data_IF_730157024001
#
_entry.id   IF_730157024001
#
_cell.length_a   1.000
_cell.length_b   1.000
_cell.length_c   1.000
_cell.angle_alpha   90.00
_cell.angle_beta   90.00
_cell.angle_gamma   90.00
#
_symmetry.space_group_name_H-M   'P 1'
#
loop_
_entity.id
_entity.type
_entity.pdbx_description
1 polymer ?
#
# COMPACT_ATOMS: atom_id res chain seq x y z
N UNK A 1 -6.33 -69.16 -0.74
CA UNK A 1 -4.77 -68.21 -1.27
C UNK A 1 -5.58 -67.09 -1.66
N UNK A 2 -5.38 -65.50 -1.46
CA UNK A 2 -6.00 -64.62 -2.15
C UNK A 2 -6.79 -63.72 -1.09
N UNK A 3 -6.17 -63.03 -0.49
CA UNK A 3 -6.40 -61.46 -0.22
C UNK A 3 -6.80 -60.39 -1.18
N UNK A 4 -7.37 -59.67 -1.11
CA UNK A 4 -7.31 -58.16 -1.58
C UNK A 4 -8.46 -56.99 -0.90
N UNK A 5 -8.09 -56.01 -0.57
CA UNK A 5 -8.56 -55.19 0.10
C UNK A 5 -9.26 -53.87 -0.48
N UNK A 6 -10.26 -54.13 -0.02
CA UNK A 6 -11.17 -52.85 -0.11
C UNK A 6 -10.76 -51.39 0.47
N UNK A 7 -9.69 -50.74 0.12
CA UNK A 7 -9.22 -49.39 0.95
C UNK A 7 -10.53 -48.46 0.78
N UNK A 8 -11.44 -48.31 2.21
CA UNK A 8 -12.18 -46.84 2.53
C UNK A 8 -11.42 -45.60 1.94
N UNK A 9 -11.47 -45.02 1.09
CA UNK A 9 -10.82 -43.95 0.88
C UNK A 9 -11.97 -42.40 1.46
N UNK A 10 -10.93 -42.19 2.62
CA UNK A 10 -11.70 -41.18 3.45
C UNK A 10 -11.78 -40.21 2.70
N UNK A 11 -12.53 -38.96 2.19
CA UNK A 11 -12.41 -37.80 1.65
C UNK A 11 -11.45 -36.81 1.82
N UNK A 12 -10.81 -36.22 1.29
CA UNK A 12 -9.36 -35.38 1.20
C UNK A 12 -10.45 -33.89 1.61
N UNK A 13 -9.82 -33.55 2.73
CA UNK A 13 -10.77 -32.31 3.49
C UNK A 13 -10.27 -30.91 2.91
N UNK A 14 -11.13 -30.28 2.22
CA UNK A 14 -10.80 -28.90 1.11
C UNK A 14 -10.68 -28.17 2.28
N UNK A 15 -10.19 -27.35 3.16
CA UNK A 15 -10.13 -26.03 3.95
C UNK A 15 -8.96 -25.72 4.68
N UNK A 16 -8.89 -24.06 4.70
CA UNK A 16 -7.84 -23.73 5.64
C UNK A 16 -7.34 -24.86 6.44
N UNK A 17 -6.24 -24.91 6.55
CA UNK A 17 -5.31 -25.59 7.51
C UNK A 17 -4.92 -24.89 8.65
N UNK A 18 -6.05 -24.88 9.53
CA UNK A 18 -6.11 -24.02 10.86
C UNK A 18 -5.16 -24.57 12.09
N UNK A 19 -4.09 -25.20 11.81
CA UNK A 19 -3.00 -25.72 12.74
C UNK A 19 -1.96 -24.90 12.39
N UNK A 20 -1.59 -23.52 11.66
CA UNK A 20 -0.26 -23.26 11.33
C UNK A 20 -1.17 -21.54 11.68
N UNK A 21 -1.74 -21.26 12.82
CA UNK A 21 -1.62 -19.74 12.93
C UNK A 21 -0.41 -19.71 14.14
N UNK A 22 0.42 -18.41 14.65
CA UNK A 22 0.99 -18.12 15.25
C UNK A 22 0.23 -18.27 16.41
N UNK A 23 1.06 -18.81 17.34
CA UNK A 23 0.40 -18.61 19.18
C UNK A 23 0.58 -17.60 19.22
N UNK A 24 -0.71 -16.37 19.24
CA UNK A 24 -1.09 -15.05 19.93
C UNK A 24 -0.77 -15.39 21.31
N UNK A 25 0.90 -15.63 21.78
CA UNK A 25 1.22 -14.46 23.07
C UNK A 25 0.74 -13.55 23.74
N UNK A 26 -0.57 -14.27 24.21
CA UNK A 26 -1.11 -13.29 25.23
C UNK A 26 -0.15 -12.60 26.26
N UNK A 27 0.33 -11.55 26.11
CA UNK A 27 1.34 -10.94 27.80
C UNK A 27 0.04 -10.93 28.68
N UNK A 28 0.22 -12.16 29.53
CA UNK A 28 -0.72 -12.23 30.37
C UNK A 28 0.16 -12.43 31.75
N UNK A 29 0.39 -10.99 32.46
CA UNK A 29 1.06 -11.18 33.44
C UNK A 29 0.62 -12.32 34.98
N UNK A 30 1.20 -12.62 35.24
CA UNK A 30 0.76 -13.51 36.07
C UNK A 30 1.55 -13.70 36.91
N UNK A 31 1.10 -12.60 37.92
CA UNK A 31 1.23 -12.55 39.84
C UNK A 31 0.85 -13.99 40.44
N UNK A 32 1.14 -15.20 40.45
CA UNK A 32 1.36 -15.99 41.55
C UNK A 32 1.58 -16.29 42.47
N UNK A 33 0.93 -15.45 43.74
CA UNK A 33 1.72 -15.49 45.07
C UNK A 33 1.41 -17.03 45.82
N UNK A 34 2.31 -17.26 46.61
CA UNK A 34 2.24 -17.96 48.02
C UNK A 34 2.97 -18.82 47.98
N UNK A 35 4.23 -19.03 48.71
CA UNK A 35 4.53 -20.03 49.84
C UNK A 35 5.97 -18.74 50.11
N UNK A 36 5.49 -19.05 52.14
CA UNK A 36 6.20 -18.06 52.61
C UNK A 36 7.62 -18.71 53.10
N UNK A 37 8.66 -17.53 52.99
CA UNK A 37 9.57 -17.70 53.60
C UNK A 37 10.48 -16.69 53.72
N UNK A 38 10.70 -16.14 55.03
CA UNK A 38 10.79 -15.05 55.86
C UNK A 38 11.68 -13.47 54.79
N UNK A 39 10.96 -12.40 55.75
CA UNK A 39 11.44 -11.22 55.14
C UNK A 39 13.03 -10.85 55.06
N UNK A 40 13.77 -11.32 53.64
CA UNK A 40 14.65 -10.08 53.75
C UNK A 40 14.30 -8.91 53.10
N UNK A 41 14.49 -8.16 53.26
CA UNK A 41 13.91 -6.32 53.50
C UNK A 41 14.46 -6.73 51.50
N UNK A 42 13.13 -6.54 51.22
CA UNK A 42 13.79 -5.61 49.58
C UNK A 42 13.48 -4.43 49.48
N UNK A 43 14.28 -4.03 48.80
CA UNK A 43 14.66 -2.69 48.27
C UNK A 43 13.23 -2.23 47.27
N UNK A 44 12.82 -1.34 47.74
CA UNK A 44 11.28 -1.24 47.20
C UNK A 44 12.16 -0.95 45.75
N UNK A 45 11.58 -2.08 44.53
CA UNK A 45 12.08 -2.28 43.43
C UNK A 45 11.27 -0.96 43.03
N UNK A 46 11.65 0.10 42.66
CA UNK A 46 11.17 1.25 41.62
C UNK A 46 10.10 0.95 40.35
N UNK A 47 8.73 1.03 40.82
CA UNK A 47 7.62 0.51 39.97
C UNK A 47 8.44 0.90 38.60
N UNK A 48 8.68 0.68 37.66
CA UNK A 48 9.05 0.57 36.21
C UNK A 48 8.08 1.38 35.65
N UNK A 49 8.07 2.81 35.25
CA UNK A 49 7.28 3.65 34.66
C UNK A 49 6.26 2.33 33.69
N UNK A 50 4.94 2.19 33.61
CA UNK A 50 4.12 1.96 32.98
C UNK A 50 3.80 3.21 32.03
N UNK A 51 3.95 2.76 30.46
CA UNK A 51 3.24 3.27 29.33
C UNK A 51 2.34 2.47 28.49
N UNK A 52 1.10 3.39 29.00
CA UNK A 52 0.49 2.36 28.03
C UNK A 52 0.36 2.85 26.60
N UNK A 53 -0.08 1.90 26.10
CA UNK A 53 -0.24 1.91 24.77
C UNK A 53 -1.62 1.09 24.43
N UNK A 54 -2.61 2.17 23.74
CA UNK A 54 -3.74 1.29 23.25
C UNK A 54 -3.61 1.35 22.42
N UNK A 55 -4.12 0.00 21.76
CA UNK A 55 -3.98 -0.48 20.62
C UNK A 55 -5.65 -1.14 19.77
N UNK A 56 -6.25 -0.65 18.93
CA UNK A 56 -7.35 -0.94 18.99
C UNK A 56 -7.80 -1.50 17.06
N UNK A 57 -8.39 -1.97 16.57
CA UNK A 57 -9.05 -2.40 15.30
C UNK A 57 -9.99 -3.80 15.30
N UNK A 58 -10.42 -3.82 14.23
CA UNK A 58 -11.08 -4.91 13.08
C UNK A 58 -10.48 -5.74 12.07
N UNK A 59 -10.68 -6.90 12.17
CA UNK A 59 -10.38 -7.61 11.38
C UNK A 59 -11.55 -8.80 10.72
N UNK A 60 -11.55 -8.44 9.97
CA UNK A 60 -13.10 -9.57 9.25
C UNK A 60 -12.78 -10.29 7.85
N UNK A 61 -13.03 -11.34 7.44
CA UNK A 61 -13.22 -12.47 6.80
C UNK A 61 -14.39 -12.69 6.33
N UNK A 62 -15.05 -12.52 5.04
CA UNK A 62 -16.22 -13.01 4.69
C UNK A 62 -15.73 -14.04 3.42
N UNK A 63 -16.89 -15.22 3.21
CA UNK A 63 -16.60 -15.85 2.07
C UNK A 63 -18.43 -16.05 1.32
N UNK A 64 -18.55 -15.28 0.49
CA UNK A 64 -19.87 -15.72 -0.16
C UNK A 64 -20.25 -16.31 -1.29
N UNK A 65 -21.22 -17.10 -1.64
CA UNK A 65 -21.28 -18.22 -2.12
C UNK A 65 -22.96 -18.17 -3.06
N UNK A 66 -22.49 -17.48 -4.14
CA UNK A 66 -23.81 -17.60 -4.93
C UNK A 66 -24.53 -18.88 -5.34
N UNK A 67 -25.50 -18.53 -5.93
CA UNK A 67 -26.51 -19.86 -6.33
C UNK A 67 -25.78 -20.34 -7.60
N UNK A 68 -24.90 -19.33 -8.28
CA UNK A 68 -24.13 -19.90 -10.04
C UNK A 68 -22.55 -20.02 -9.71
N UNK A 69 -22.71 -20.91 -8.51
CA UNK A 69 -21.29 -21.69 -8.30
C UNK A 69 -19.78 -20.48 -7.97
N UNK A 70 -20.36 -19.26 -8.07
CA UNK A 70 -19.43 -18.71 -7.92
C UNK A 70 -19.16 -18.24 -6.45
N UNK A 71 -17.88 -18.02 -5.62
CA UNK A 71 -17.66 -18.03 -4.32
C UNK A 71 -16.59 -16.50 -4.80
N UNK A 72 -17.03 -15.81 -3.72
CA UNK A 72 -15.97 -14.15 -3.75
C UNK A 72 -15.85 -14.67 -2.03
N UNK A 73 -14.46 -14.11 -2.15
CA UNK A 73 -13.65 -13.66 -0.51
C UNK A 73 -13.55 -12.10 -0.60
N UNK A 74 -14.25 -11.72 0.77
CA UNK A 74 -14.47 -10.46 0.94
C UNK A 74 -13.58 -10.55 2.15
N UNK A 75 -12.82 -9.02 2.59
CA UNK A 75 -11.98 -9.16 3.70
C UNK A 75 -11.96 -7.54 3.84
N UNK A 76 -11.58 -7.32 5.52
CA UNK A 76 -11.03 -5.97 5.43
C UNK A 76 -10.07 -5.91 7.00
N UNK A 77 -9.21 -4.85 6.88
CA UNK A 77 -8.43 -4.67 8.17
C UNK A 77 -8.68 -3.53 8.58
N UNK A 78 -8.49 -2.99 9.72
CA UNK A 78 -8.12 -1.53 10.42
C UNK A 78 -7.57 -1.60 11.63
N UNK A 79 -6.49 -1.39 11.71
CA UNK A 79 -5.77 -1.52 13.13
C UNK A 79 -5.31 0.38 13.44
N UNK A 80 -5.32 0.61 14.77
CA UNK A 80 -4.50 1.68 15.22
C UNK A 80 -3.51 1.42 15.96
N UNK A 81 -2.91 2.01 16.30
CA UNK A 81 -1.90 1.89 17.45
C UNK A 81 -1.73 3.48 18.14
N UNK A 82 -1.81 4.03 19.43
CA UNK A 82 -1.36 4.86 19.75
C UNK A 82 -0.82 5.02 20.97
N UNK A 83 0.33 5.57 21.65
CA UNK A 83 1.11 5.40 23.15
C UNK A 83 2.31 5.91 22.87
N UNK A 84 2.86 5.85 24.51
CA UNK A 84 4.13 6.31 24.81
C UNK A 84 5.09 5.18 25.00
N UNK A 85 6.03 5.18 24.73
CA UNK A 85 7.30 4.07 24.73
C UNK A 85 8.29 4.43 25.94
N UNK A 86 8.27 5.77 26.11
CA UNK A 86 8.58 6.22 27.57
C UNK A 86 8.04 7.78 27.53
N UNK A 87 8.87 7.98 28.30
CA UNK A 87 8.56 9.74 28.25
C UNK A 87 8.64 10.71 27.12
N UNK A 88 9.82 10.44 26.67
CA UNK A 88 10.21 11.16 25.33
C UNK A 88 9.74 10.52 24.15
N UNK A 89 9.50 9.42 23.87
CA UNK A 89 8.87 8.84 22.84
C UNK A 89 7.59 8.28 22.78
N UNK A 90 6.98 8.58 21.85
CA UNK A 90 5.58 8.34 21.49
C UNK A 90 5.63 6.90 20.10
N UNK A 91 4.40 6.69 20.09
CA UNK A 91 4.15 5.48 18.69
C UNK A 91 2.79 5.70 18.26
N UNK A 92 2.67 6.06 17.03
CA UNK A 92 1.23 6.61 16.68
C UNK A 92 1.32 5.76 15.14
N UNK A 93 0.39 4.84 14.76
CA UNK A 93 0.20 4.25 13.61
C UNK A 93 -1.36 3.57 13.31
N UNK A 94 -1.35 3.88 12.00
CA UNK A 94 -2.71 2.86 10.86
C UNK A 94 -2.58 2.34 10.15
N UNK A 95 -3.39 0.69 10.05
CA UNK A 95 -3.19 0.07 8.51
C UNK A 95 -4.52 -0.32 8.51
N UNK A 96 -4.83 0.19 7.48
CA UNK A 96 -6.20 -0.26 6.30
C UNK A 96 -5.82 -0.55 5.46
N UNK A 97 -6.83 -2.00 5.20
CA UNK A 97 -6.76 -2.48 4.08
C UNK A 97 -8.45 -2.31 3.78
N UNK A 98 -9.16 -1.76 2.91
CA UNK A 98 -10.84 -1.51 3.11
C UNK A 98 -10.86 -1.66 1.40
N UNK A 99 -11.40 -3.00 0.97
CA UNK A 99 -12.48 -2.78 -0.39
C UNK A 99 -13.50 -2.39 -0.24
N UNK A 100 -13.69 -1.13 0.27
CA UNK A 100 -15.26 -0.52 0.22
C UNK A 100 -16.46 -1.43 -0.95
N UNK A 101 -17.06 -1.82 -0.79
CA UNK A 101 -18.28 -2.28 -1.64
C UNK A 101 -19.08 -0.78 -1.70
N UNK A 102 -18.89 -0.17 -3.27
CA UNK A 102 -20.10 0.81 -3.36
C UNK A 102 -21.14 0.83 -3.49
N UNK A 103 -22.20 0.73 -2.19
CA UNK A 103 -23.55 1.30 -2.17
C UNK A 103 -23.82 2.65 -3.39
N UNK A 104 -25.01 2.47 -3.86
CA UNK A 104 -25.82 3.62 -4.65
C UNK A 104 -25.88 4.36 -4.20
N UNK A 105 -26.30 5.02 -2.51
CA UNK A 105 -27.15 5.44 -1.78
C UNK A 105 -26.59 6.83 -1.42
N UNK A 106 -26.16 8.18 -2.93
CA UNK A 106 -26.19 9.37 -3.12
C UNK A 106 -25.74 10.07 -1.84
N UNK A 107 -24.80 9.32 -0.95
CA UNK A 107 -23.74 10.91 -0.07
C UNK A 107 -21.98 10.44 -0.58
N UNK A 108 -22.08 11.62 -0.72
CA UNK A 108 -20.48 11.87 -1.56
C UNK A 108 -19.48 11.91 -0.24
N UNK A 109 -19.48 10.95 0.62
CA UNK A 109 -17.76 11.00 1.26
C UNK A 109 -16.95 10.89 0.13
N UNK A 110 -16.15 11.47 0.61
CA UNK A 110 -14.91 11.88 -0.13
C UNK A 110 -13.75 10.68 0.40
N UNK A 111 -13.65 10.33 -1.12
CA UNK A 111 -12.93 8.78 -1.46
C UNK A 111 -11.40 8.66 -0.69
N UNK A 112 -10.93 9.91 -0.28
CA UNK A 112 -9.43 10.18 -0.30
C UNK A 112 -8.84 9.77 1.20
N UNK A 113 -10.00 9.24 2.09
CA UNK A 113 -9.65 9.51 3.37
C UNK A 113 -9.04 7.48 3.66
N UNK A 114 -9.25 6.92 3.00
CA UNK A 114 -9.27 5.10 3.51
C UNK A 114 -8.57 4.18 3.44
N UNK A 115 -7.23 4.65 2.82
CA UNK A 115 -6.16 3.72 2.76
C UNK A 115 -4.98 4.20 2.86
N UNK A 116 -4.54 4.72 4.30
CA UNK A 116 -3.41 5.38 5.08
C UNK A 116 -2.98 4.03 5.52
N UNK A 117 -1.80 4.43 5.29
CA UNK A 117 -0.60 2.83 6.41
C UNK A 117 0.32 3.78 6.40
N UNK A 118 0.42 3.97 7.88
CA UNK A 118 1.79 4.66 8.28
C UNK A 118 1.90 3.91 9.92
N UNK A 119 3.09 4.15 10.23
CA UNK A 119 3.69 3.61 11.67
C UNK A 119 4.62 5.11 12.12
N UNK A 120 4.48 5.46 13.16
CA UNK A 120 4.85 7.05 13.36
C UNK A 120 5.49 7.08 14.43
N UNK A 121 6.60 7.23 15.00
CA UNK A 121 7.46 7.13 16.37
C UNK A 121 8.25 8.15 16.49
N UNK A 122 7.48 9.29 17.21
CA UNK A 122 8.16 10.66 17.35
C UNK A 122 9.21 11.21 18.98
N UNK A 123 9.95 11.74 18.85
CA UNK A 123 10.71 11.88 19.66
C UNK A 123 11.64 13.53 20.05
N UNK A 124 11.50 14.03 21.46
CA UNK A 124 12.05 15.64 20.90
C UNK A 124 13.25 15.99 20.16
N UNK A 125 14.02 15.10 19.57
CA UNK A 125 15.10 15.26 18.94
C UNK A 125 14.71 15.08 17.05
N UNK A 126 13.15 14.29 16.96
CA UNK A 126 13.11 13.65 15.74
C UNK A 126 11.87 12.78 15.44
N UNK A 127 11.51 12.31 14.48
CA UNK A 127 10.57 11.97 14.03
C UNK A 127 10.75 9.99 12.86
N UNK A 128 10.57 9.26 13.03
CA UNK A 128 10.69 8.64 12.15
C UNK A 128 9.33 7.75 11.40
N UNK A 129 9.46 8.03 10.83
CA UNK A 129 7.92 7.42 9.37
C UNK A 129 8.33 6.53 8.76
N UNK A 130 7.33 5.47 8.73
CA UNK A 130 6.99 4.58 7.73
C UNK A 130 6.04 4.44 7.52
N UNK A 131 5.95 3.90 6.30
CA UNK A 131 4.71 3.14 5.19
C UNK A 131 4.19 4.29 4.18
N UNK A 132 3.23 4.71 3.98
CA UNK A 132 3.35 5.61 2.52
C UNK A 132 3.36 6.79 2.85
N UNK A 133 4.24 8.11 1.99
CA UNK A 133 5.14 9.21 2.94
C UNK A 133 4.96 9.57 0.98
N UNK A 134 4.46 10.97 1.18
CA UNK A 134 4.43 11.99 0.17
C UNK A 134 6.01 13.42 0.44
N UNK A 135 7.03 13.20 0.21
CA UNK A 135 8.07 13.81 0.03
C UNK A 135 7.47 15.30 -1.22
N UNK A 136 7.47 16.19 -0.29
CA UNK A 136 7.19 17.65 -1.22
C UNK A 136 8.09 18.48 -1.05
N UNK A 137 8.84 18.85 -2.55
CA UNK A 137 10.03 19.18 -2.59
C UNK A 137 9.83 20.86 -2.83
N UNK A 138 9.63 21.34 -1.81
CA UNK A 138 9.51 23.10 -2.13
C UNK A 138 10.48 23.54 -2.29
N UNK A 139 11.93 23.68 -2.14
CA UNK A 139 12.82 24.09 -2.63
C UNK A 139 13.77 24.22 -3.95
N UNK A 140 14.24 25.07 -4.36
CA UNK A 140 15.02 25.44 -5.42
C UNK A 140 13.89 25.62 -6.93
N UNK A 141 14.79 26.27 -7.68
CA UNK A 141 14.25 26.56 -9.17
C UNK A 141 13.86 25.11 -9.99
N UNK A 142 14.22 24.24 -9.21
CA UNK A 142 14.48 23.07 -10.09
C UNK A 142 14.20 21.90 -9.92
N UNK A 143 13.57 21.55 -8.59
CA UNK A 143 13.42 20.55 -7.97
C UNK A 143 12.46 20.82 -6.97
N UNK A 144 10.80 21.02 -7.89
CA UNK A 144 9.57 21.28 -7.25
C UNK A 144 9.04 20.08 -7.58
N UNK A 145 8.50 19.17 -6.77
CA UNK A 145 7.23 18.31 -6.86
C UNK A 145 7.12 17.48 -5.79
N UNK A 146 6.22 16.60 -6.15
CA UNK A 146 5.65 15.70 -4.97
C UNK A 146 6.10 14.09 -5.32
N UNK A 147 6.48 13.36 -4.60
CA UNK A 147 7.32 12.38 -5.16
C UNK A 147 6.75 11.18 -3.59
N UNK A 148 5.25 10.38 -3.88
CA UNK A 148 5.01 9.13 -3.27
C UNK A 148 5.70 8.04 -3.50
N UNK A 149 6.19 7.51 -1.78
CA UNK A 149 7.30 6.72 -1.70
C UNK A 149 6.88 5.91 -0.57
N UNK A 150 6.60 3.94 -0.53
CA UNK A 150 6.53 3.31 0.35
C UNK A 150 7.72 3.09 1.06
N UNK A 151 7.94 3.86 1.87
CA UNK A 151 9.35 3.38 2.90
C UNK A 151 9.57 4.19 4.15
N UNK A 152 10.44 4.01 4.34
CA UNK A 152 10.76 4.91 5.92
C UNK A 152 11.31 6.36 5.83
N UNK A 153 11.18 7.42 6.51
CA UNK A 153 11.86 8.79 6.11
C UNK A 153 12.04 8.74 7.88
N UNK A 154 13.54 9.33 8.01
CA UNK A 154 13.91 9.93 9.45
C UNK A 154 14.24 11.13 9.67
N UNK A 155 13.47 12.11 10.11
CA UNK A 155 13.57 13.47 10.68
C UNK A 155 14.23 13.60 11.96
N UNK A 156 15.71 14.53 11.68
CA UNK A 156 16.25 14.22 13.21
C UNK A 156 16.47 16.43 13.00
N UNK A 157 16.23 16.85 14.32
CA UNK A 157 16.25 18.10 14.72
C UNK A 157 17.14 18.50 15.78
N UNK A 158 18.33 19.00 15.58
CA UNK A 158 19.44 19.22 16.58
C UNK A 158 19.88 20.69 16.06
N UNK A 159 19.72 21.79 17.15
CA UNK A 159 20.24 23.12 16.89
C UNK A 159 20.40 23.92 15.55
N UNK A 160 19.08 24.21 15.31
CA UNK A 160 18.73 24.66 14.01
C UNK A 160 18.63 23.91 13.02
N UNK A 161 19.61 22.98 12.97
CA UNK A 161 19.46 22.00 11.76
C UNK A 161 18.76 20.80 11.72
N UNK A 162 17.84 20.86 11.14
CA UNK A 162 16.88 19.47 10.29
C UNK A 162 18.02 18.46 9.16
N UNK A 163 18.23 17.20 9.52
CA UNK A 163 17.96 16.44 8.81
C UNK A 163 16.74 15.68 8.46
N UNK A 164 16.33 15.50 7.07
CA UNK A 164 15.57 14.30 6.81
C UNK A 164 16.12 13.25 5.69
N UNK A 165 16.08 12.18 6.20
CA UNK A 165 16.47 10.74 5.11
C UNK A 165 15.15 9.77 4.91
N UNK A 166 15.04 10.04 3.62
CA UNK A 166 14.07 9.22 3.06
C UNK A 166 14.47 7.70 2.20
N UNK A 167 13.89 6.61 2.63
CA UNK A 167 14.35 5.49 1.65
C UNK A 167 13.56 4.84 1.67
N UNK A 168 12.88 4.03 0.36
CA UNK A 168 11.94 3.25 -0.21
C UNK A 168 12.08 3.53 -1.52
N UNK A 169 10.73 2.66 -2.38
CA UNK A 169 10.36 2.68 -3.18
C UNK A 169 9.63 3.87 -3.45
N UNK A 170 9.95 4.30 -5.06
CA UNK A 170 8.52 4.83 -5.73
C UNK A 170 7.69 3.98 -5.86
N UNK A 171 6.19 4.89 -5.44
CA UNK A 171 4.84 4.88 -5.96
C UNK A 171 4.56 5.36 -7.53
N UNK A 172 4.03 4.15 -8.36
CA UNK A 172 3.69 4.82 -9.33
C UNK A 172 2.87 6.55 -9.41
N UNK A 173 3.23 6.81 -10.94
CA UNK A 173 2.60 8.68 -10.82
C UNK A 173 0.86 8.04 -11.51
N UNK A 174 0.03 8.70 -10.99
CA UNK A 174 -0.96 8.48 -11.17
C UNK A 174 -1.50 9.67 -12.65
N UNK A 175 -2.46 9.37 -13.86
CA UNK A 175 -2.80 9.96 -15.32
C UNK A 175 -4.39 9.51 -15.28
N UNK A 176 -4.78 11.14 -15.50
CA UNK A 176 -6.08 10.77 -16.01
C UNK A 176 -6.58 11.11 -17.69
N UNK A 177 -6.80 10.57 -18.33
CA UNK A 177 -6.80 10.40 -20.08
C UNK A 177 -8.02 10.70 -20.69
N UNK A 178 -8.38 11.36 -21.37
CA UNK A 178 -9.39 11.62 -21.98
C UNK A 178 -9.24 11.87 -23.37
N UNK A 179 -9.73 11.22 -23.79
CA UNK A 179 -9.73 10.63 -25.02
C UNK A 179 -11.68 10.99 -25.83
N UNK A 180 -11.21 11.16 -27.29
CA UNK A 180 -12.49 11.21 -27.80
C UNK A 180 -12.31 9.90 -29.49
N UNK A 181 -13.40 9.27 -29.61
CA UNK A 181 -13.37 7.93 -30.03
C UNK A 181 -13.20 8.66 -31.38
N UNK A 182 -13.12 7.43 -32.29
CA UNK A 182 -12.99 7.77 -33.93
C UNK A 182 -14.09 6.83 -34.46
N UNK A 183 -14.83 6.74 -35.33
CA UNK A 183 -15.92 5.87 -35.73
C UNK A 183 -14.89 4.75 -36.18
N UNK A 184 -15.29 3.58 -35.81
CA UNK A 184 -14.91 1.90 -36.12
C UNK A 184 -12.80 1.85 -35.57
N UNK A 185 -13.02 2.58 -35.03
CA UNK A 185 -11.70 2.47 -34.05
C UNK A 185 -11.66 2.06 -32.93
N UNK A 186 -11.71 0.77 -32.43
CA UNK A 186 -11.72 0.36 -31.18
C UNK A 186 -10.07 -0.07 -30.65
N UNK A 187 -8.97 0.70 -31.01
CA UNK A 187 -7.82 0.59 -30.61
C UNK A 187 -6.70 0.23 -31.21
N UNK A 188 -5.51 0.06 -30.89
CA UNK A 188 -5.07 0.44 -29.48
C UNK A 188 -4.84 2.13 -28.93
N UNK A 189 -5.44 2.16 -27.88
CA UNK A 189 -5.67 3.34 -27.20
C UNK A 189 -4.45 3.26 -26.38
N UNK A 190 -3.57 4.33 -26.93
CA UNK A 190 -2.19 4.31 -25.91
C UNK A 190 -2.62 5.21 -24.41
N UNK A 191 -1.75 4.92 -23.38
CA UNK A 191 -1.85 5.48 -21.76
C UNK A 191 -0.82 5.96 -21.98
N UNK A 192 -0.89 7.13 -21.58
CA UNK A 192 0.94 8.17 -22.03
C UNK A 192 1.05 8.66 -20.08
N UNK A 193 1.99 9.10 -20.14
CA UNK A 193 2.62 9.89 -19.28
C UNK A 193 1.40 11.14 -18.75
N UNK A 194 1.65 11.68 -17.81
CA UNK A 194 0.93 13.42 -17.81
C UNK A 194 2.22 14.27 -18.72
N UNK A 195 3.12 13.94 -18.98
CA UNK A 195 3.98 14.94 -19.64
C UNK A 195 4.20 14.58 -21.68
N UNK A 196 3.07 13.26 -21.68
CA UNK A 196 2.49 12.93 -22.89
C UNK A 196 3.30 11.69 -23.41
N UNK A 197 4.61 10.91 -22.87
CA UNK A 197 5.19 10.15 -23.44
C UNK A 197 4.35 8.67 -23.20
N UNK A 198 4.69 7.92 -24.72
CA UNK A 198 4.18 6.33 -25.00
C UNK A 198 4.86 5.66 -24.00
N UNK A 199 4.30 4.42 -24.24
CA UNK A 199 5.06 3.28 -23.37
C UNK A 199 5.67 3.06 -21.87
N UNK A 200 4.76 4.00 -21.37
CA UNK A 200 4.29 3.75 -19.75
C UNK A 200 3.78 2.17 -19.19
N UNK A 201 4.52 2.10 -18.47
CA UNK A 201 4.21 0.48 -17.68
C UNK A 201 3.11 0.86 -16.79
N UNK A 202 1.69 0.18 -17.07
CA UNK A 202 0.84 0.57 -16.02
C UNK A 202 0.88 -0.33 -15.44
N UNK A 203 0.16 0.17 -14.31
CA UNK A 203 0.64 -0.81 -12.45
C UNK A 203 -1.28 -1.65 -13.29
N UNK A 204 -0.59 -3.22 -12.95
CA UNK A 204 -2.25 -4.35 -13.26
C UNK A 204 -3.05 -4.25 -12.45
N UNK A 205 -4.11 -3.95 -12.72
CA UNK A 205 -5.70 -3.46 -12.32
C UNK A 205 -5.49 -2.34 -11.36
N UNK A 206 -4.86 -0.96 -12.06
CA UNK A 206 -4.81 0.40 -11.18
C UNK A 206 -6.08 0.89 -12.65
N UNK A 207 -6.23 1.07 -13.74
CA UNK A 207 -7.01 1.14 -14.49
C UNK A 207 -8.61 0.93 -14.11
N UNK A 208 -9.40 2.15 -14.00
CA UNK A 208 -10.60 2.60 -14.34
C UNK A 208 -10.98 3.15 -15.69
N UNK A 209 -11.76 2.77 -16.66
CA UNK A 209 -12.18 2.91 -17.83
C UNK A 209 -13.93 3.21 -17.97
N UNK A 210 -13.58 3.88 -18.27
CA UNK A 210 -15.37 4.85 -18.67
C UNK A 210 -15.41 5.07 -20.15
N UNK A 211 -16.84 4.74 -20.75
CA UNK A 211 -17.01 5.09 -22.04
C UNK A 211 -18.61 5.94 -22.00
N UNK A 212 -18.18 7.11 -22.58
CA UNK A 212 -19.85 7.73 -22.14
C UNK A 212 -20.39 8.05 -21.06
N UNK A 213 -19.62 8.33 -19.94
CA UNK A 213 -19.65 7.88 -18.32
C UNK A 213 -19.64 6.80 -17.98
N UNK A 214 -19.98 5.50 -18.63
CA UNK A 214 -20.01 3.94 -17.74
C UNK A 214 -19.27 3.35 -17.84
N UNK A 215 -18.86 3.15 -16.59
CA UNK A 215 -17.73 2.18 -16.23
C UNK A 215 -17.83 1.10 -16.82
N UNK A 216 -16.62 0.69 -17.43
CA UNK A 216 -16.12 -0.69 -18.09
C UNK A 216 -15.39 -1.46 -17.65
N UNK A 217 -15.49 -3.14 -17.80
CA UNK A 217 -15.04 -3.96 -17.29
C UNK A 217 -14.01 -4.92 -18.02
N UNK A 218 -12.98 -5.18 -17.74
CA UNK A 218 -11.54 -5.61 -18.01
C UNK A 218 -11.97 -7.47 -18.24
N UNK A 219 -11.05 -7.22 -19.23
CA UNK A 219 -11.37 -8.64 -20.06
C UNK A 219 -12.04 -8.96 -21.54
N UNK A 220 -11.08 -10.10 -21.78
CA UNK A 220 -11.23 -10.40 -23.46
C UNK A 220 -12.81 -10.65 -23.78
N UNK A 221 -13.48 -11.57 -23.13
CA UNK A 221 -14.88 -11.79 -23.23
C UNK A 221 -15.59 -10.26 -22.32
N UNK A 222 -15.21 -9.60 -22.13
CA UNK A 222 -15.98 -7.74 -21.60
C UNK A 222 -15.92 -7.27 -21.98
N UNK A 223 -15.74 -6.01 -21.72
CA UNK A 223 -15.88 -4.77 -22.86
C UNK A 223 -14.60 -4.21 -22.80
N UNK A 224 -13.17 -4.53 -22.59
CA UNK A 224 -12.10 -4.12 -22.98
C UNK A 224 -11.08 -4.99 -22.66
N UNK A 225 -10.26 -4.55 -23.38
CA UNK A 225 -8.51 -5.87 -23.15
C UNK A 225 -7.38 -4.56 -22.32
N UNK A 226 -6.65 -5.25 -21.65
CA UNK A 226 -5.31 -3.88 -21.56
C UNK A 226 -4.10 -4.71 -21.77
N UNK A 227 -2.81 -3.93 -22.21
CA UNK A 227 -1.87 -4.61 -22.32
C UNK A 227 -0.80 -3.33 -21.06
N UNK A 228 -0.75 -4.35 -20.27
CA UNK A 228 0.13 -3.38 -18.95
C UNK A 228 1.56 -3.17 -19.30
N UNK A 229 2.31 -3.67 -20.23
CA UNK A 229 3.54 -3.35 -20.72
C UNK A 229 3.90 -2.33 -21.37
N UNK A 230 2.64 -2.30 -22.56
CA UNK A 230 2.83 -1.33 -23.58
C UNK A 230 2.26 0.16 -23.36
N UNK A 231 1.16 -0.11 -22.51
CA UNK A 231 0.23 1.03 -22.12
C UNK A 231 -1.04 0.54 -23.37
N UNK A 232 -1.29 -0.14 -23.90
CA UNK A 232 -2.52 0.16 -24.94
C UNK A 232 -3.71 -0.83 -24.09
N UNK A 233 -4.74 0.01 -24.86
CA UNK A 233 -5.95 -0.14 -24.45
C UNK A 233 -6.77 -0.75 -25.54
N UNK A 234 -7.36 -1.92 -25.55
CA UNK A 234 -8.47 -2.16 -26.83
C UNK A 234 -9.82 -2.42 -26.61
N UNK A 235 -10.77 -1.78 -26.61
CA UNK A 235 -11.82 -1.68 -26.78
C UNK A 235 -12.50 -3.06 -27.55
N UNK A 236 -13.78 -4.43 -27.25
CA UNK A 236 -13.80 -5.39 -27.58
C UNK A 236 -14.71 -4.66 -28.26
N UNK A 237 -15.51 -6.30 -29.34
CA UNK A 237 -16.54 -5.46 -30.57
C UNK A 237 -18.16 -5.08 -29.60
N UNK A 238 -18.17 -5.60 -28.49
CA UNK A 238 -19.23 -5.25 -27.37
C UNK A 238 -19.86 -3.90 -27.54
N UNK A 239 -18.51 -3.50 -27.67
CA UNK A 239 -18.99 -1.70 -27.37
C UNK A 239 -18.50 -1.14 -28.70
N UNK A 240 -19.10 -0.25 -29.34
CA UNK A 240 -18.95 0.18 -30.77
C UNK A 240 -18.25 1.29 -30.36
N UNK A 241 -17.13 2.27 -30.72
CA UNK A 241 -16.84 3.24 -30.57
C UNK A 241 -16.88 4.65 -32.03
N UNK A 242 -17.86 5.28 -31.80
CA UNK A 242 -18.32 6.43 -32.36
C UNK A 242 -17.25 7.79 -32.39
N UNK A 243 -17.09 8.59 -33.37
CA UNK A 243 -16.53 9.85 -33.09
C UNK A 243 -16.86 10.79 -32.06
N UNK A 244 -18.15 10.74 -31.54
CA UNK A 244 -18.97 11.36 -30.61
C UNK A 244 -18.56 10.63 -28.65
N UNK A 245 -17.97 9.57 -29.42
CA UNK A 245 -17.27 8.72 -27.30
C UNK A 245 -16.64 9.22 -26.95
N UNK A 246 -17.01 9.82 -25.64
CA UNK A 246 -15.89 10.02 -24.70
C UNK A 246 -15.49 8.72 -23.74
N UNK A 247 -14.11 8.62 -23.88
CA UNK A 247 -13.41 7.59 -23.23
C UNK A 247 -12.30 8.35 -22.29
N UNK A 248 -12.85 7.96 -21.12
CA UNK A 248 -12.25 8.27 -19.85
C UNK A 248 -11.76 7.54 -19.40
N UNK A 249 -10.28 7.58 -18.79
CA UNK A 249 -9.39 6.67 -18.34
C UNK A 249 -8.46 6.94 -17.27
N UNK A 250 -8.47 6.55 -16.34
CA UNK A 250 -7.78 6.36 -14.83
C UNK A 250 -7.05 5.46 -14.29
N UNK A 251 -5.51 5.90 -13.94
CA UNK A 251 -4.63 4.49 -14.19
C UNK A 251 -3.22 5.05 -13.40
N UNK A 252 -2.61 4.09 -12.76
CA UNK A 252 -1.01 4.30 -12.26
C UNK A 252 -0.09 3.76 -13.14
N UNK A 253 0.89 4.35 -13.40
CA UNK A 253 2.30 3.95 -14.30
C UNK A 253 3.13 4.35 -13.25
N UNK A 254 4.42 3.35 -14.56
CA UNK A 254 5.30 3.35 -13.67
C UNK A 254 6.22 3.86 -15.58
N UNK A 255 7.60 5.10 -15.42
CA UNK A 255 8.54 4.99 -16.44
C UNK A 255 9.33 4.12 -16.75
N UNK A 256 9.47 2.80 -15.98
CA UNK A 256 10.22 1.83 -16.43
C UNK A 256 9.59 0.37 -15.42
N UNK A 257 9.79 -0.53 -16.20
CA UNK A 257 9.33 -1.82 -15.23
C UNK A 257 9.72 -2.51 -13.91
N UNK A 258 10.74 -1.47 -13.50
CA UNK A 258 11.38 -2.00 -12.13
C UNK A 258 10.73 -0.87 -11.54
N UNK A 259 10.57 -1.02 -10.08
CA UNK A 259 9.87 -0.26 -8.84
C UNK A 259 11.24 0.61 -8.42
N UNK A 260 11.51 2.13 -8.42
CA UNK A 260 13.18 2.27 -8.23
C UNK A 260 12.98 2.76 -7.01
N UNK A 261 14.10 1.76 -6.24
CA UNK A 261 14.46 2.59 -5.20
C UNK A 261 14.70 3.93 -5.15
N UNK A 262 14.59 4.53 -4.33
CA UNK A 262 14.44 5.64 -3.85
C UNK A 262 15.07 6.19 -1.91
N UNK A 263 16.24 7.16 -2.96
CA UNK A 263 17.45 7.21 -1.45
C UNK A 263 16.97 9.07 -1.57
N UNK A 264 16.41 9.66 -0.55
CA UNK A 264 16.76 11.53 -0.52
C UNK A 264 17.30 11.77 0.76
N UNK A 265 18.24 12.45 1.23
CA UNK A 265 18.70 13.47 2.09
C UNK A 265 18.76 14.78 2.18
N UNK A 266 17.87 15.49 2.72
CA UNK A 266 17.40 16.92 2.88
C UNK A 266 18.13 17.66 3.87
N UNK A 267 19.10 18.66 4.18
CA UNK A 267 20.36 19.07 5.49
C UNK A 267 19.12 20.75 4.92
N UNK A 268 18.19 20.88 6.28
CA UNK A 268 17.88 22.82 5.94
C UNK A 268 18.64 23.14 7.51
N UNK A 269 18.77 24.59 7.70
CA UNK A 269 18.74 24.80 8.93
C UNK A 269 18.95 26.70 8.47
N UNK A 270 19.36 27.65 9.66
CA UNK A 270 19.42 29.12 9.79
C UNK A 270 20.73 29.41 10.43
N UNK A 271 21.12 30.25 9.75
CA UNK A 271 22.16 30.89 10.32
C UNK A 271 22.31 32.01 10.61
N UNK A 272 21.99 32.12 11.58
CA UNK A 272 21.56 33.51 12.72
C UNK A 272 20.62 34.59 12.06
N UNK A 273 19.20 33.53 11.86
CA UNK A 273 17.97 34.45 11.76
C UNK A 273 18.09 34.55 10.21
N UNK A 274 19.06 35.38 9.39
CA UNK A 274 19.17 36.05 8.49
C UNK A 274 19.43 35.30 7.17
N UNK A 275 20.17 33.57 7.11
CA UNK A 275 20.72 32.98 6.01
C UNK A 275 19.53 31.73 6.47
N UNK A 276 18.77 31.18 5.55
CA UNK A 276 18.26 30.07 5.48
C UNK A 276 18.94 29.19 4.25
N UNK A 277 19.55 28.09 4.55
CA UNK A 277 19.89 26.88 3.89
C UNK A 277 19.21 25.79 3.48
N UNK A 278 19.18 25.27 2.78
CA UNK A 278 18.87 23.77 2.27
C UNK A 278 19.63 23.14 1.05
N UNK A 279 19.63 22.26 1.75
CA UNK A 279 20.83 21.06 0.46
C UNK A 279 20.03 19.73 0.37
N UNK A 280 19.76 19.75 -0.78
CA UNK A 280 19.06 18.39 -0.89
C UNK A 280 20.09 17.23 -1.87
N UNK A 281 20.27 16.06 -1.32
CA UNK A 281 20.90 14.98 -2.64
C UNK A 281 19.66 13.54 -2.61
N UNK A 282 19.68 13.65 -3.73
CA UNK A 282 18.02 12.56 -4.57
C UNK A 282 19.10 11.50 -5.41
N UNK A 283 18.68 9.91 -5.20
CA UNK A 283 19.24 9.05 -5.88
C UNK A 283 18.05 8.18 -6.50
N UNK A 284 17.76 7.75 -7.49
CA UNK A 284 16.83 6.75 -7.71
C UNK A 284 17.18 5.63 -8.86
N UNK A 285 17.05 4.40 -8.14
CA UNK A 285 17.94 3.70 -9.42
C UNK A 285 16.61 2.07 -9.09
N UNK A 286 16.84 1.87 -11.03
CA UNK A 286 15.79 1.08 -10.74
C UNK A 286 15.62 -0.33 -10.19
N UNK A 287 15.11 -1.04 -9.66
CA UNK A 287 15.12 -2.45 -8.85
C UNK A 287 15.29 -3.57 -10.16
N UNK A 288 15.92 -4.16 -10.55
CA UNK A 288 15.51 -5.36 -10.84
C UNK A 288 15.23 -6.47 -10.72
N UNK A 289 15.39 -6.77 -9.72
CA UNK A 289 15.07 -8.04 -8.80
C UNK A 289 13.89 -8.23 -8.28
N UNK A 290 12.67 -7.83 -8.70
CA UNK A 290 11.53 -7.67 -8.93
C UNK A 290 10.52 -8.76 -9.73
N UNK A 291 10.86 -8.87 -10.60
CA UNK A 291 10.83 -9.74 -11.87
C UNK A 291 10.19 -11.04 -11.20
N UNK A 292 9.43 -11.81 -10.34
CA UNK A 292 9.11 -13.22 -9.94
C UNK A 292 9.06 -14.07 -11.42
N UNK A 293 10.18 -14.19 -12.38
CA UNK A 293 9.76 -14.87 -13.49
C UNK A 293 10.40 -16.53 -12.24
N UNK A 294 9.21 -16.90 -11.90
CA UNK A 294 9.78 -18.52 -11.18
C UNK A 294 10.64 -19.51 -12.69
N UNK A 295 11.60 -19.58 -11.95
CA UNK A 295 12.93 -19.91 -12.37
C UNK A 295 12.84 -21.50 -12.82
N UNK A 296 12.06 -22.06 -12.91
CA UNK A 296 11.87 -23.62 -13.17
C UNK A 296 10.74 -23.38 -14.71
N UNK A 297 11.18 -22.81 -15.87
CA UNK A 297 10.73 -23.69 -16.81
C UNK A 297 12.08 -23.83 -17.99
N UNK A 298 13.61 -24.35 -17.27
CA UNK A 298 14.34 -24.67 -18.24
C UNK A 298 14.51 -26.14 -18.35
N UNK A 299 13.27 -26.84 -19.36
CA UNK A 299 13.82 -28.32 -19.79
C UNK A 299 13.04 -28.27 -21.04
#
# INVERSE_FOLDING_TARGET
MGQDSTKMIIGKQIGPILNDLPVLDSLIIVNKDSSSMALKQSTPIAKAPSYPINASGTFFRGLEISSQGTGMLNGGLRFQIAGKLNDQIRVSGIVTDETLPIQPDGTTASLDELDKIFLKVSHPSGELLAGDITITNKSGKYNRGNKNIVGITNNINKDNVTVSTTFGQSKGKYNRLEIKGRDGHQGPYFLTSNDGMRNVIISAGSESVWLNGIEMKRGQDRDYIIDYTSGELIFTPKHLIYFDSDIDIEYQYNESTYKSNYLETDISGNFNEKINYNLTYMNEKDNTIGSVLTGDQIS
#
